data_IF_717552091470
#
_entry.id   IF_717552091470
#
_cell.length_a   1.000
_cell.length_b   1.000
_cell.length_c   1.000
_cell.angle_alpha   90.00
_cell.angle_beta   90.00
_cell.angle_gamma   90.00
#
_symmetry.space_group_name_H-M   'P 1'
#
loop_
_entity.id
_entity.type
_entity.pdbx_description
1 polymer ?
#
# COMPACT_ATOMS: atom_id res chain seq x y z
N UNK A 1 -6.76 -4.31 -2.54
CA UNK A 1 -6.93 -3.06 -1.83
C UNK A 1 -5.78 -2.33 -1.15
N UNK A 2 -4.42 -3.04 -0.72
CA UNK A 2 -3.17 -2.34 -0.91
C UNK A 2 -2.88 -1.35 -1.99
N UNK A 3 -2.83 -2.04 -2.78
CA UNK A 3 -2.74 -1.40 -4.19
C UNK A 3 -3.39 -0.08 -4.19
N UNK A 4 -4.65 0.07 -4.17
CA UNK A 4 -5.52 0.98 -3.79
C UNK A 4 -4.96 2.10 -3.26
N UNK A 5 -4.81 2.06 -1.61
CA UNK A 5 -4.36 2.56 -0.61
C UNK A 5 -2.96 3.69 -1.10
N UNK A 6 -2.15 2.38 -1.60
CA UNK A 6 -0.65 2.67 -1.81
C UNK A 6 -0.57 4.14 -3.19
N UNK A 7 -1.68 3.13 -4.72
CA UNK A 7 -1.47 4.65 -5.69
C UNK A 7 -2.54 5.67 -5.50
N UNK A 8 -3.71 5.68 -4.54
CA UNK A 8 -4.37 7.00 -3.94
C UNK A 8 -3.39 7.91 -3.09
N UNK A 9 -2.73 7.79 -2.11
CA UNK A 9 -2.13 8.56 -1.19
C UNK A 9 -0.73 8.94 -2.38
N UNK A 10 -0.04 8.26 -2.50
CA UNK A 10 1.57 8.12 -3.34
C UNK A 10 0.97 9.27 -4.63
N UNK A 11 -0.11 9.02 -5.70
CA UNK A 11 -0.68 10.20 -6.88
C UNK A 11 -1.23 11.58 -6.32
N UNK A 12 -1.77 11.91 -4.89
CA UNK A 12 -2.17 12.65 -4.07
C UNK A 12 -1.17 13.47 -3.73
N UNK A 13 -0.18 13.05 -3.36
CA UNK A 13 0.70 13.69 -2.29
C UNK A 13 1.37 14.80 -3.17
N UNK A 14 2.46 14.51 -4.67
CA UNK A 14 3.27 15.27 -4.78
C UNK A 14 1.98 16.39 -5.76
N UNK A 15 0.67 16.75 -5.50
CA UNK A 15 -0.27 17.14 -5.90
C UNK A 15 -0.34 18.42 -4.30
N UNK A 16 -0.64 17.61 -3.16
CA UNK A 16 -0.88 18.42 -1.85
C UNK A 16 0.40 18.86 -1.74
N UNK A 17 1.67 18.43 -1.49
CA UNK A 17 2.73 18.89 -1.47
C UNK A 17 3.39 20.42 -2.45
N UNK A 18 3.33 20.15 -3.27
CA UNK A 18 3.58 21.42 -4.20
C UNK A 18 2.53 22.50 -4.37
N UNK A 19 1.80 21.84 -4.71
CA UNK A 19 0.06 22.93 -4.91
C UNK A 19 -0.42 23.47 -4.21
N UNK A 20 -0.26 22.53 -2.91
CA UNK A 20 -1.20 22.91 -1.33
C UNK A 20 -0.28 23.66 -0.20
N UNK A 21 0.76 22.94 0.13
CA UNK A 21 1.94 23.03 1.23
C UNK A 21 2.57 23.87 0.39
N UNK A 22 2.86 24.20 -0.35
CA UNK A 22 3.79 25.01 -1.20
C UNK A 22 5.36 24.61 -1.00
N UNK A 23 5.79 23.69 -1.09
CA UNK A 23 6.81 22.55 -1.25
C UNK A 23 7.63 22.69 -2.16
N UNK A 24 8.42 22.48 -2.59
CA UNK A 24 9.80 22.92 -3.57
C UNK A 24 9.39 21.67 -4.71
N UNK A 25 9.42 21.67 -5.88
CA UNK A 25 9.55 20.99 -6.78
C UNK A 25 10.80 19.18 -6.13
N UNK A 26 12.02 19.97 -5.72
CA UNK A 26 12.65 19.34 -5.01
C UNK A 26 12.32 18.50 -4.65
N UNK A 27 12.19 19.34 -2.88
CA UNK A 27 11.68 18.73 -1.67
C UNK A 27 10.57 17.60 -2.23
N UNK A 28 9.34 17.63 -2.97
CA UNK A 28 8.90 16.58 -3.34
C UNK A 28 9.01 15.55 -4.41
N UNK A 29 10.22 15.94 -4.95
CA UNK A 29 10.62 15.01 -5.43
C UNK A 29 11.43 13.66 -4.79
N UNK A 30 12.05 14.33 -3.59
CA UNK A 30 12.63 13.72 -2.81
C UNK A 30 11.82 12.62 -2.12
N UNK A 31 10.91 13.20 -1.70
CA UNK A 31 9.62 11.72 -0.74
C UNK A 31 8.76 10.87 -1.84
N UNK A 32 8.89 11.46 -3.13
CA UNK A 32 8.46 10.66 -3.77
C UNK A 32 9.33 9.36 -4.22
N UNK A 33 11.05 9.69 -4.82
CA UNK A 33 11.77 8.91 -4.56
C UNK A 33 12.24 7.73 -3.05
N UNK A 34 11.98 8.51 -2.19
CA UNK A 34 12.05 7.92 -0.60
C UNK A 34 10.95 6.89 -1.15
N UNK A 35 10.21 7.00 -1.25
CA UNK A 35 8.72 6.29 -1.02
C UNK A 35 8.93 4.73 -1.79
N UNK A 36 9.40 5.18 -3.25
CA UNK A 36 10.11 4.29 -3.99
C UNK A 36 11.43 3.50 -3.70
N UNK A 37 12.16 3.70 -2.65
CA UNK A 37 13.28 2.92 -2.14
C UNK A 37 11.97 2.44 -1.03
N UNK A 38 11.26 2.66 -0.46
CA UNK A 38 10.24 1.90 0.69
C UNK A 38 9.47 1.16 -0.14
N UNK A 39 9.61 1.26 -1.07
CA UNK A 39 8.69 0.18 -2.14
C UNK A 39 9.64 -1.10 -2.17
N UNK A 40 11.18 -0.74 -2.51
CA UNK A 40 11.81 -1.71 -3.27
C UNK A 40 12.69 -2.31 -1.85
N UNK A 41 13.41 -1.44 -1.16
CA UNK A 41 14.11 -2.04 -0.60
C UNK A 41 13.92 -3.11 0.44
N UNK A 42 12.92 -2.73 0.94
CA UNK A 42 12.57 -4.29 1.97
C UNK A 42 12.50 -5.63 0.90
N UNK A 43 12.65 -5.76 -0.28
CA UNK A 43 12.29 -6.81 -0.90
C UNK A 43 13.35 -7.70 -0.84
N UNK A 44 14.77 -6.94 -0.55
CA UNK A 44 16.11 -7.68 0.17
C UNK A 44 15.54 -8.90 1.11
N UNK A 45 14.55 -8.57 1.95
CA UNK A 45 14.54 -9.53 3.28
C UNK A 45 13.07 -10.29 3.46
N UNK A 46 12.01 -9.16 2.50
CA UNK A 46 10.62 -9.19 3.01
C UNK A 46 10.47 -10.80 2.48
N UNK A 47 10.81 -11.65 1.53
CA UNK A 47 10.89 -12.95 0.90
C UNK A 47 11.16 -13.75 2.17
N UNK A 48 12.09 -13.24 2.80
CA UNK A 48 12.29 -14.52 3.62
C UNK A 48 12.08 -13.96 5.42
N UNK A 49 11.36 -13.01 5.48
CA UNK A 49 10.29 -12.87 6.37
C UNK A 49 8.99 -13.51 6.47
N UNK A 50 8.73 -13.53 5.01
CA UNK A 50 7.47 -14.46 4.60
C UNK A 50 7.42 -15.98 5.28
N UNK A 51 9.07 -16.27 4.28
CA UNK A 51 9.31 -17.62 4.55
C UNK A 51 9.16 -18.20 5.91
N UNK A 52 9.80 -17.71 7.18
CA UNK A 52 10.25 -17.53 8.89
C UNK A 52 9.01 -17.40 9.23
N UNK A 53 8.12 -16.56 9.10
CA UNK A 53 6.91 -16.28 10.14
C UNK A 53 5.31 -16.19 9.29
N UNK A 54 5.30 -16.84 8.02
CA UNK A 54 4.06 -16.50 7.34
C UNK A 54 3.24 -15.90 6.88
N UNK A 55 3.00 -15.63 5.46
CA UNK A 55 2.70 -14.81 4.87
C UNK A 55 1.45 -13.68 5.41
N UNK A 56 0.83 -14.19 6.25
CA UNK A 56 -0.63 -13.95 7.07
C UNK A 56 -0.20 -12.75 8.38
N UNK A 57 1.03 -12.70 9.21
CA UNK A 57 1.38 -12.29 9.79
C UNK A 57 2.08 -11.63 9.61
N UNK A 58 2.87 -11.18 8.20
CA UNK A 58 3.68 -10.37 7.61
C UNK A 58 2.24 -8.96 6.76
N UNK A 59 1.23 -9.78 6.29
CA UNK A 59 -0.01 -8.92 6.08
C UNK A 59 -0.02 -8.09 7.08
N UNK A 60 -0.68 -8.54 8.16
CA UNK A 60 -0.94 -7.62 9.60
C UNK A 60 0.18 -6.83 9.97
N UNK A 61 1.75 -7.03 10.14
CA UNK A 61 3.00 -6.60 9.90
C UNK A 61 2.65 -4.93 9.13
N UNK A 62 2.61 -5.39 7.60
CA UNK A 62 2.29 -4.60 6.40
C UNK A 62 1.21 -3.65 6.78
N UNK A 63 -0.23 -3.93 7.02
CA UNK A 63 -1.28 -2.76 7.58
C UNK A 63 -1.12 -2.36 8.93
N UNK A 64 -0.50 -2.43 9.98
CA UNK A 64 0.15 -2.12 10.66
C UNK A 64 1.26 -1.03 10.24
N UNK A 65 1.90 -0.74 9.19
CA UNK A 65 2.55 0.63 9.08
C UNK A 65 1.85 1.29 8.48
N UNK A 66 0.88 0.46 7.33
CA UNK A 66 -0.09 1.30 6.98
C UNK A 66 -1.23 2.61 7.58
N UNK A 67 -1.05 1.77 8.77
CA UNK A 67 -1.93 2.34 9.87
C UNK A 67 -1.20 3.78 10.42
N UNK A 68 -0.25 3.44 10.85
CA UNK A 68 1.27 4.15 10.92
C UNK A 68 1.29 5.07 10.08
N UNK A 69 1.66 4.78 8.87
CA UNK A 69 1.86 5.85 7.38
C UNK A 69 0.47 6.81 7.69
N UNK A 70 -0.88 6.49 7.72
CA UNK A 70 -1.63 7.25 7.93
C UNK A 70 -1.93 7.90 9.00
N UNK A 71 -1.32 7.76 10.10
CA UNK A 71 -1.50 8.55 11.13
C UNK A 71 -0.29 9.75 11.47
N UNK A 72 1.01 9.26 10.96
CA UNK A 72 1.80 10.64 10.13
C UNK A 72 1.49 11.61 9.33
N UNK A 73 0.49 11.25 8.49
CA UNK A 73 -0.03 11.70 7.38
C UNK A 73 -1.27 13.01 7.81
N UNK A 74 -1.60 12.26 8.88
CA UNK A 74 -3.08 13.32 9.07
C UNK A 74 -2.56 13.81 10.20
N UNK A 75 -1.85 14.18 11.58
CA UNK A 75 -1.59 13.96 12.76
C UNK A 75 -0.35 15.38 12.36
N UNK A 76 0.47 15.49 11.07
CA UNK A 76 1.39 16.20 11.45
C UNK A 76 1.62 17.13 10.02
N UNK A 77 1.70 18.29 10.00
CA UNK A 77 1.24 19.29 8.64
C UNK A 77 3.35 19.63 8.65
N UNK A 78 4.34 18.72 8.61
CA UNK A 78 5.73 19.10 7.86
C UNK A 78 6.35 18.72 7.16
N UNK A 79 7.38 18.88 6.54
CA UNK A 79 8.09 18.33 5.25
C UNK A 79 8.44 16.60 5.77
N UNK A 80 9.16 16.53 6.95
CA UNK A 80 9.54 15.13 6.67
C UNK A 80 8.61 14.05 7.83
N UNK A 81 7.30 14.38 7.89
CA UNK A 81 5.89 13.53 8.16
C UNK A 81 5.72 13.23 6.66
N UNK A 82 5.38 13.66 5.64
CA UNK A 82 4.87 13.21 3.89
C UNK A 82 6.23 12.29 4.06
N UNK A 83 7.58 12.75 3.86
CA UNK A 83 8.54 11.41 3.92
C UNK A 83 8.24 10.68 4.71
N UNK A 84 8.36 10.20 5.76
CA UNK A 84 8.16 9.13 7.36
C UNK A 84 6.77 8.53 6.43
N UNK A 85 5.43 8.95 6.55
CA UNK A 85 4.43 8.77 5.71
C UNK A 85 4.36 7.88 4.62
N UNK A 86 5.48 8.58 3.54
CA UNK A 86 5.57 7.75 2.24
C UNK A 86 6.62 6.87 2.27
N UNK A 87 7.54 6.84 2.94
CA UNK A 87 8.23 5.54 3.38
C UNK A 87 7.81 3.80 3.75
N UNK A 88 6.63 4.87 5.06
CA UNK A 88 6.00 3.94 5.63
C UNK A 88 4.71 3.11 4.77
N UNK A 89 4.34 4.24 3.82
CA UNK A 89 3.38 3.90 3.25
C UNK A 89 3.90 2.61 1.39
N UNK A 90 5.46 2.97 1.48
CA UNK A 90 5.89 1.79 0.35
C UNK A 90 6.36 0.26 1.31
N UNK A 91 6.56 0.39 2.49
CA UNK A 91 7.22 -0.49 2.55
C UNK A 91 5.75 -1.25 3.10
N UNK A 92 4.46 -1.07 3.84
CA UNK A 92 2.78 -1.47 3.88
C UNK A 92 3.28 -2.54 2.56
N UNK A 93 3.05 -1.44 1.28
CA UNK A 93 2.94 -2.04 0.03
C UNK A 93 3.83 -3.29 -0.31
N UNK A 94 5.13 -3.10 -0.23
CA UNK A 94 6.16 -4.25 -0.55
C UNK A 94 5.35 -5.55 0.68
N UNK A 95 5.52 -5.07 1.60
CA UNK A 95 4.93 -6.88 2.39
C UNK A 95 3.51 -6.99 2.23
N UNK A 96 2.71 -6.00 1.75
CA UNK A 96 1.36 -6.73 1.11
C UNK A 96 1.48 -7.62 -0.24
N UNK A 97 2.20 -6.95 -0.88
CA UNK A 97 2.64 -7.08 -2.29
C UNK A 97 3.23 -8.76 -1.99
N UNK A 98 4.51 -8.90 -1.63
CA UNK A 98 5.23 -10.12 -1.44
C UNK A 98 4.51 -11.30 -0.71
N UNK A 99 3.79 -10.81 0.23
CA UNK A 99 2.54 -11.78 1.44
C UNK A 99 1.71 -12.36 0.24
N UNK A 100 1.23 -11.12 -0.54
CA UNK A 100 -0.13 -11.66 -1.29
C UNK A 100 0.06 -12.58 -2.59
N UNK A 101 1.29 -12.17 -3.22
CA UNK A 101 2.09 -12.87 -4.41
C UNK A 101 2.50 -14.42 -3.73
N UNK A 102 2.88 -14.49 -2.42
CA UNK A 102 2.86 -16.15 -1.81
C UNK A 102 1.39 -16.63 -1.47
N UNK A 103 0.90 -16.23 -1.21
CA UNK A 103 -0.42 -16.80 -0.83
C UNK A 103 -0.95 -17.12 -2.21
N UNK A 104 -1.11 -16.32 -3.26
CA UNK A 104 -1.74 -16.71 -4.41
C UNK A 104 -0.89 -18.00 -5.33
N UNK A 105 -0.04 -17.57 -5.16
CA UNK A 105 1.11 -19.38 -5.70
C UNK A 105 0.68 -20.34 -5.11
N UNK A 106 0.35 -20.62 -3.68
CA UNK A 106 -0.15 -21.64 -3.22
C UNK A 106 -1.96 -22.09 -3.25
N UNK A 107 -2.17 -21.09 -4.32
CA UNK A 107 -4.29 -21.58 -3.95
C UNK A 107 -4.46 -21.87 -5.83
N UNK A 108 -3.52 -22.06 -6.33
CA UNK A 108 -4.50 -22.36 -7.70
C UNK A 108 -2.89 -23.83 -7.94
N UNK A 109 -3.63 -24.75 -8.65
CA UNK A 109 -3.17 -25.85 -9.40
C UNK A 109 -1.79 -25.46 -10.62
N UNK A 110 -0.81 -25.97 -11.08
CA UNK A 110 -0.42 -25.80 -11.98
C UNK A 110 -0.67 -25.56 -13.35
N UNK A 111 -1.76 -26.35 -13.82
CA UNK A 111 -2.10 -26.48 -15.03
C UNK A 111 -2.92 -24.94 -14.84
N UNK A 112 -3.62 -23.72 -13.99
CA UNK A 112 -4.56 -22.91 -13.92
C UNK A 112 -3.66 -21.70 -13.70
N UNK A 113 -2.08 -21.66 -13.48
CA UNK A 113 -1.12 -21.05 -12.90
C UNK A 113 -1.25 -19.38 -13.74
N UNK A 114 -1.49 -19.44 -15.32
CA UNK A 114 -1.65 -18.87 -16.08
C UNK A 114 -2.70 -17.78 -15.88
N UNK A 115 -3.87 -18.18 -15.93
CA UNK A 115 -5.00 -17.58 -16.21
C UNK A 115 -5.26 -17.18 -14.44
N UNK A 116 -4.95 -17.74 -13.30
CA UNK A 116 -4.75 -17.20 -11.74
C UNK A 116 -4.30 -15.87 -11.57
N UNK A 117 -3.02 -16.06 -12.06
CA UNK A 117 -2.03 -14.69 -12.46
C UNK A 117 -2.35 -13.64 -13.16
N UNK A 118 -2.61 -13.89 -14.11
CA UNK A 118 -3.39 -13.34 -15.11
C UNK A 118 -4.79 -12.30 -14.68
N UNK A 119 -5.07 -13.22 -13.92
CA UNK A 119 -6.87 -12.11 -13.13
C UNK A 119 -6.38 -11.94 -12.09
N UNK A 120 -5.10 -11.97 -11.36
CA UNK A 120 -4.93 -11.17 -10.12
C UNK A 120 -4.15 -10.01 -10.97
N UNK A 121 -3.25 -10.10 -11.56
CA UNK A 121 -2.51 -8.68 -12.20
C UNK A 121 -3.95 -7.66 -12.61
N UNK A 122 -4.78 -8.40 -13.35
CA UNK A 122 -5.64 -7.87 -13.85
C UNK A 122 -6.25 -6.58 -12.85
N UNK A 123 -6.80 -7.78 -11.77
CA UNK A 123 -7.39 -6.77 -10.19
C UNK A 123 -6.40 -6.03 -10.04
N UNK A 124 -5.51 -6.40 -9.57
CA UNK A 124 -4.53 -5.63 -9.13
C UNK A 124 -4.29 -4.10 -9.34
N UNK A 125 -3.92 -3.97 -10.69
CA UNK A 125 -3.53 -2.91 -11.43
C UNK A 125 -5.10 -2.19 -11.99
N UNK A 126 -6.12 -2.69 -12.13
CA UNK A 126 -7.46 -2.02 -12.26
C UNK A 126 -7.72 -1.52 -10.62
N UNK A 127 -7.44 -2.12 -9.44
CA UNK A 127 -7.75 -1.12 -8.47
C UNK A 127 -6.49 -0.05 -7.86
N UNK A 128 -5.31 -0.15 -8.68
CA UNK A 128 -4.17 0.90 -8.59
C UNK A 128 -4.73 1.76 -9.41
N UNK A 129 -5.33 1.83 -10.78
CA UNK A 129 -5.51 2.75 -11.68
C UNK A 129 -7.00 3.19 -11.19
N UNK A 130 -7.76 2.79 -10.76
CA UNK A 130 -8.69 3.63 -9.83
C UNK A 130 -8.38 4.63 -8.87
N UNK A 131 -7.55 4.15 -7.85
CA UNK A 131 -6.68 4.88 -6.79
C UNK A 131 -5.59 5.58 -7.29
N UNK A 132 -5.23 6.08 -8.66
CA UNK A 132 -4.21 6.70 -9.02
C UNK A 132 -5.67 7.65 -10.12
N UNK A 133 -6.45 7.67 -10.92
CA UNK A 133 -7.44 8.38 -11.31
C UNK A 133 -8.66 8.95 -10.54
N UNK A 134 -8.92 8.54 -9.18
CA UNK A 134 -9.53 9.13 -7.88
C UNK A 134 -8.39 10.03 -7.36
N UNK A 135 -7.18 10.43 -7.32
CA UNK A 135 -6.83 11.02 -6.45
C UNK A 135 -6.78 12.22 -6.69
N UNK A 136 -6.95 13.11 -7.90
CA UNK A 136 -6.96 13.98 -8.09
C UNK A 136 -8.36 14.79 -7.84
N UNK A 137 -9.63 13.99 -8.43
CA UNK A 137 -10.62 14.37 -7.82
C UNK A 137 -10.58 14.56 -6.46
N UNK A 138 -10.59 13.55 -5.71
CA UNK A 138 -10.56 13.32 -4.09
C UNK A 138 -10.19 14.49 -3.29
N UNK A 139 -8.74 15.06 -4.14
CA UNK A 139 -7.99 16.12 -3.66
C UNK A 139 -8.59 17.55 -3.75
N UNK A 140 -9.18 17.71 -4.60
CA UNK A 140 -10.27 18.89 -5.17
C UNK A 140 -11.21 18.76 -4.84
N UNK A 141 -11.86 17.88 -4.64
CA UNK A 141 -13.57 18.11 -3.66
C UNK A 141 -13.51 17.59 -1.90
N UNK A 142 -12.25 17.31 -1.33
CA UNK A 142 -11.75 17.11 0.14
C UNK A 142 -10.26 17.89 0.32
N UNK A 143 -9.90 16.50 1.13
CA UNK A 143 -8.41 17.32 1.41
C UNK A 143 -7.47 15.97 1.66
N UNK A 144 -5.94 16.70 2.28
CA UNK A 144 -5.41 15.52 2.63
C UNK A 144 -5.91 14.36 3.32
N UNK A 145 -6.31 14.68 4.36
CA UNK A 145 -6.73 14.19 5.49
C UNK A 145 -8.07 12.94 5.61
N UNK A 146 -8.48 13.54 4.33
CA UNK A 146 -9.91 12.69 4.10
C UNK A 146 -9.29 11.52 3.18
N UNK A 147 -7.96 11.96 2.04
CA UNK A 147 -8.18 11.23 1.13
C UNK A 147 -7.22 10.20 2.06
N UNK A 148 -6.31 9.86 3.07
CA UNK A 148 -5.29 9.19 3.74
C UNK A 148 -7.13 8.46 4.91
N UNK A 149 -7.72 8.85 5.65
CA UNK A 149 -9.26 8.14 6.10
C UNK A 149 -9.55 7.30 5.25
N UNK A 150 -9.85 7.54 3.93
CA UNK A 150 -10.70 6.60 3.13
C UNK A 150 -9.75 5.32 2.84
N UNK A 151 -8.72 5.41 3.08
CA UNK A 151 -7.87 3.63 2.89
C UNK A 151 -7.73 3.18 4.07
N UNK A 152 -8.50 3.06 5.38
CA UNK A 152 -8.94 3.09 6.59
C UNK A 152 -9.55 1.49 6.45
N UNK A 153 -10.89 1.73 5.90
CA UNK A 153 -11.83 0.87 5.35
C UNK A 153 -11.19 -0.32 4.65
N UNK A 154 -10.19 -0.22 3.62
CA UNK A 154 -9.35 -1.17 2.66
C UNK A 154 -8.68 -2.19 3.81
N UNK A 155 -7.73 -0.97 4.29
CA UNK A 155 -6.50 -1.76 5.04
C UNK A 155 -7.29 -2.59 6.11
N UNK A 156 -8.94 -2.63 6.92
CA UNK A 156 -9.64 -3.56 7.58
C UNK A 156 -10.09 -4.60 6.69
N UNK A 157 -10.62 -4.28 5.60
CA UNK A 157 -10.50 -5.52 4.86
C UNK A 157 -9.44 -6.28 4.42
N UNK A 158 -8.13 -5.74 3.91
CA UNK A 158 -7.19 -6.61 4.29
C UNK A 158 -6.85 -7.31 5.32
N UNK A 159 -6.98 -7.05 6.59
CA UNK A 159 -7.07 -7.86 7.69
C UNK A 159 -8.12 -8.48 7.93
N UNK A 160 -9.62 -8.40 7.17
CA UNK A 160 -10.23 -9.87 7.46
C UNK A 160 -10.52 -10.78 6.41
N UNK A 161 -10.41 -10.33 5.62
CA UNK A 161 -10.12 -11.30 4.50
C UNK A 161 -8.57 -12.37 4.82
N UNK A 162 -7.72 -12.25 5.19
CA UNK A 162 -6.51 -12.76 5.89
C UNK A 162 -6.60 -13.21 6.67
N UNK A 163 -7.83 -12.86 8.04
CA UNK A 163 -8.00 -13.94 8.87
C UNK A 163 -8.84 -14.78 8.54
N UNK A 164 -10.16 -14.75 7.48
CA UNK A 164 -10.84 -15.87 6.93
C UNK A 164 -10.11 -17.01 6.30
N UNK A 165 -8.78 -16.27 5.57
CA UNK A 165 -7.74 -17.06 4.68
C UNK A 165 -7.10 -18.26 6.03
N UNK A 166 -6.70 -17.38 7.23
CA UNK A 166 -6.08 -18.45 7.86
C UNK A 166 -7.03 -19.55 8.75
N UNK A 167 -8.05 -19.39 9.18
CA UNK A 167 -8.86 -20.11 9.59
C UNK A 167 -9.67 -21.10 8.64
N UNK A 168 -9.34 -21.02 7.38
CA UNK A 168 -9.75 -22.25 6.29
C UNK A 168 -8.52 -23.41 6.04
N UNK A 169 -7.34 -22.97 6.16
CA UNK A 169 -6.04 -23.55 6.23
C UNK A 169 -5.81 -24.61 8.06
N UNK A 170 -6.59 -24.76 8.80
CA UNK A 170 -6.54 -24.98 9.93
C UNK A 170 -7.58 -26.61 9.85
N UNK A 171 -8.25 -26.90 8.92
CA UNK A 171 -9.21 -27.94 8.47
C UNK A 171 -7.94 -29.20 7.62
#
# INVERSE_FOLDING_TARGET
FGYFCMSLIMTSSPLHMHLIKKFSLFETSIAIQLHVVGMFLPSLISGDLVKRFGSTKIIYVGVTIGFFSIFVNTMFDHYYTYVIGLISLGIMWNLLFISGSSLLVISYEEKDKFTAQGLNDFIVFSTQGIGALSAGFLLYYSNWTIINLICIPFLLMVIFVSFLSSNNKSI
#
